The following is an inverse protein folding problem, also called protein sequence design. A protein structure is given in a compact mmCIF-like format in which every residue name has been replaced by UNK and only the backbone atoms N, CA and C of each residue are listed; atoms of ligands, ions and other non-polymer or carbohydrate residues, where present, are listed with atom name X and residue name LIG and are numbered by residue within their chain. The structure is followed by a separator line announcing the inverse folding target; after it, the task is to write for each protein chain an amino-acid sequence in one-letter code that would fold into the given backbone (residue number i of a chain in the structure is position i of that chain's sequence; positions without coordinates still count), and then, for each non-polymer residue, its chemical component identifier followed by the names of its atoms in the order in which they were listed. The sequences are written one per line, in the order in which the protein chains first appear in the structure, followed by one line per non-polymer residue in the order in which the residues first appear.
data_IF_605214322408
#
_entry.id   IF_605214322408
#
_cell.length_a   1.000
_cell.length_b   1.000
_cell.length_c   1.000
_cell.angle_alpha   90.00
_cell.angle_beta   90.00
_cell.angle_gamma   90.00
#
_symmetry.space_group_name_H-M   'P 1'
#
loop_
_entity.id
_entity.type
_entity.pdbx_description
1 polymer ?
#
# COMPACT_ATOMS: atom_id res chain seq x y z
N UNK A 1 0.97 -0.33 -0.72
CA UNK A 1 2.30 0.76 -0.34
C UNK A 1 3.54 -0.16 -0.66
N UNK A 2 4.88 0.40 -0.06
CA UNK A 2 6.24 -0.04 0.21
C UNK A 2 6.50 0.89 1.82
N UNK A 3 6.79 -0.31 2.93
CA UNK A 3 6.90 0.05 4.03
C UNK A 3 8.46 0.50 4.14
N UNK A 4 9.48 0.30 3.53
CA UNK A 4 11.08 0.61 3.26
C UNK A 4 11.40 1.27 1.58
N UNK A 5 12.39 1.85 1.59
CA UNK A 5 13.42 2.13 0.65
C UNK A 5 14.61 2.06 1.03
N UNK A 6 15.10 0.94 0.33
CA UNK A 6 16.88 0.97 0.77
C UNK A 6 17.96 1.76 -0.04
N UNK A 7 17.38 2.93 -0.99
CA UNK A 7 17.94 3.66 -1.61
C UNK A 7 18.15 5.28 -0.77
N UNK A 8 16.81 5.27 0.15
CA UNK A 8 16.66 6.55 0.59
C UNK A 8 16.69 6.46 2.07
N UNK A 9 16.01 5.24 2.96
CA UNK A 9 16.07 5.34 4.47
C UNK A 9 16.87 5.57 5.06
N UNK A 10 16.97 6.24 6.16
CA UNK A 10 18.56 6.62 6.90
C UNK A 10 19.26 5.25 7.77
N UNK A 11 18.30 4.13 7.61
CA UNK A 11 18.52 2.33 8.21
C UNK A 11 19.25 2.33 7.38
N UNK A 12 19.52 2.60 6.13
CA UNK A 12 20.26 1.46 4.96
C UNK A 12 21.17 2.69 4.97
N UNK A 13 21.98 3.44 5.27
CA UNK A 13 22.52 4.37 5.17
C UNK A 13 24.02 3.65 5.43
N UNK A 14 24.16 2.93 6.55
CA UNK A 14 25.72 2.02 6.55
C UNK A 14 25.66 0.83 5.45
N UNK A 15 25.32 0.79 4.90
CA UNK A 15 25.68 -0.05 3.83
C UNK A 15 26.16 0.71 2.68
N UNK A 16 26.77 0.09 1.39
CA UNK A 16 27.38 0.48 0.67
C UNK A 16 26.54 0.46 -0.66
N UNK A 17 26.49 1.75 -1.13
CA UNK A 17 25.22 1.66 -2.22
C UNK A 17 25.97 1.81 -3.88
N UNK A 18 26.63 0.59 -4.07
CA UNK A 18 27.51 0.50 -5.42
C UNK A 18 26.91 -0.63 -5.96
N UNK A 19 26.40 -0.91 -6.90
CA UNK A 19 26.14 -2.01 -8.51
C UNK A 19 27.39 -3.22 -8.35
N UNK A 20 28.32 -2.50 -7.97
CA UNK A 20 29.62 -3.58 -8.50
C UNK A 20 29.61 -4.48 -7.30
N UNK A 21 29.04 -4.17 -6.43
CA UNK A 21 28.74 -5.20 -5.03
C UNK A 21 28.57 -6.51 -5.49
N UNK A 22 27.50 -6.87 -6.84
CA UNK A 22 27.24 -8.11 -6.72
C UNK A 22 27.93 -8.81 -7.56
N UNK A 23 28.92 -8.41 -7.75
CA UNK A 23 30.15 -9.35 -9.02
C UNK A 23 31.03 -9.63 -7.83
N UNK A 24 31.32 -8.77 -6.42
CA UNK A 24 32.14 -9.19 -5.86
C UNK A 24 31.63 -10.79 -5.18
N UNK A 25 32.61 -11.48 -4.58
CA UNK A 25 32.53 -12.50 -4.53
C UNK A 25 31.93 -12.58 -3.10
N UNK A 26 30.86 -13.27 -2.41
CA UNK A 26 30.07 -13.51 -1.06
C UNK A 26 29.44 -14.53 -0.79
N UNK A 27 29.63 -14.74 0.59
CA UNK A 27 29.06 -16.45 1.10
C UNK A 27 28.06 -16.76 0.11
N UNK A 28 27.58 -17.85 -0.41
CA UNK A 28 26.89 -18.79 -1.08
C UNK A 28 25.39 -18.94 0.02
N UNK A 29 24.24 -18.54 -0.48
CA UNK A 29 23.33 -18.37 0.61
C UNK A 29 23.13 -17.56 0.90
N UNK A 30 23.73 -16.27 0.68
CA UNK A 30 23.71 -15.00 1.75
C UNK A 30 22.91 -14.21 1.08
N UNK A 31 22.12 -13.68 1.11
CA UNK A 31 22.12 -12.00 0.15
C UNK A 31 22.85 -10.78 1.00
N UNK A 32 23.29 -10.46 -0.06
CA UNK A 32 24.62 -9.38 0.25
C UNK A 32 23.57 -7.78 0.84
N UNK A 33 24.24 -6.91 1.93
CA UNK A 33 23.03 -6.04 2.23
C UNK A 33 23.74 -4.64 0.81
N UNK A 34 22.95 -4.52 0.35
CA UNK A 34 23.12 -2.98 -0.83
C UNK A 34 22.25 -2.35 -0.65
N UNK A 35 22.37 -0.74 -0.24
CA UNK A 35 21.82 0.01 -0.21
C UNK A 35 21.17 0.77 -1.41
N UNK A 36 20.82 -0.25 -2.08
CA UNK A 36 19.73 -0.27 -3.63
C UNK A 36 18.49 -0.94 -3.39
N UNK A 37 17.28 -0.40 -4.01
CA UNK A 37 16.07 -1.33 -4.31
C UNK A 37 16.48 -2.60 -5.53
N UNK A 38 17.26 -3.34 -5.38
CA UNK A 38 17.88 -4.43 -6.40
C UNK A 38 16.79 -5.63 -6.26
N UNK A 39 16.17 -6.12 -5.43
CA UNK A 39 15.12 -7.17 -4.81
C UNK A 39 13.73 -6.68 -4.23
N UNK A 40 12.17 -6.98 -4.53
CA UNK A 40 11.34 -6.05 -4.39
C UNK A 40 10.55 -7.85 -4.15
N UNK A 41 10.14 -7.72 -2.66
CA UNK A 41 8.64 -8.82 -2.31
C UNK A 41 7.34 -7.93 -2.08
N UNK A 42 6.56 -8.57 -2.66
CA UNK A 42 5.16 -7.97 -2.68
C UNK A 42 4.40 -8.49 -2.18
N UNK A 43 3.96 -8.63 -1.03
CA UNK A 43 2.59 -9.11 -0.19
C UNK A 43 0.96 -9.01 -0.61
N UNK A 44 0.43 -10.05 -1.26
CA UNK A 44 -0.70 -9.56 -1.48
C UNK A 44 -1.50 -10.17 -0.41
N UNK A 45 -2.52 -9.55 0.36
CA UNK A 45 -2.92 -10.00 2.03
C UNK A 45 -4.46 -9.43 1.73
N UNK A 46 -5.34 -10.28 2.18
CA UNK A 46 -6.52 -9.78 2.41
C UNK A 46 -6.51 -9.54 4.10
N UNK A 47 -6.68 -8.38 5.04
CA UNK A 47 -6.41 -8.31 6.58
C UNK A 47 -7.51 -8.93 7.34
N UNK A 48 -8.55 -9.25 6.52
CA UNK A 48 -9.82 -9.94 7.40
C UNK A 48 -9.45 -11.51 7.81
N UNK A 49 -8.54 -12.16 6.36
CA UNK A 49 -8.69 -13.75 6.67
C UNK A 49 -6.93 -13.82 7.24
N UNK A 50 -7.38 -14.94 8.42
CA UNK A 50 -6.07 -15.82 8.96
C UNK A 50 -4.95 -15.70 8.25
N UNK A 51 -4.77 -16.52 7.18
CA UNK A 51 -3.58 -16.93 6.62
C UNK A 51 -2.80 -15.63 6.33
N UNK A 52 -3.59 -14.37 5.97
CA UNK A 52 -2.99 -13.36 5.13
C UNK A 52 -2.21 -12.49 6.19
N UNK A 53 -3.27 -12.59 7.54
CA UNK A 53 -2.77 -12.05 8.45
C UNK A 53 -0.84 -12.41 9.41
N UNK A 54 -0.71 -13.75 8.94
CA UNK A 54 0.40 -14.32 9.48
C UNK A 54 1.57 -13.95 8.11
N UNK A 55 1.53 -13.26 7.05
CA UNK A 55 2.41 -12.94 5.82
C UNK A 55 2.19 -11.46 6.28
N UNK A 56 1.64 -10.51 7.11
CA UNK A 56 1.76 -9.17 7.04
C UNK A 56 3.00 -8.83 8.29
N UNK A 57 3.10 -10.64 9.36
CA UNK A 57 3.73 -9.83 10.67
C UNK A 57 5.06 -10.79 10.07
N UNK A 58 5.39 -11.79 8.94
CA UNK A 58 6.54 -11.66 8.28
C UNK A 58 6.83 -10.76 7.89
N UNK A 59 6.04 -9.76 6.96
CA UNK A 59 6.46 -8.81 6.11
C UNK A 59 7.04 -7.69 7.23
N UNK A 60 6.94 -7.27 8.31
CA UNK A 60 6.81 -6.53 9.31
C UNK A 60 8.40 -7.33 10.32
N UNK A 61 8.57 -8.40 10.15
CA UNK A 61 9.81 -8.95 10.66
C UNK A 61 10.98 -8.97 9.66
N UNK A 62 10.57 -9.10 8.40
CA UNK A 62 11.73 -8.63 7.35
C UNK A 62 12.20 -7.15 7.78
N UNK A 63 10.97 -6.66 7.59
CA UNK A 63 10.86 -4.77 8.03
C UNK A 63 12.35 -4.88 9.16
N UNK A 64 11.45 -5.24 9.74
CA UNK A 64 12.34 -5.05 11.52
C UNK A 64 13.72 -5.64 11.45
N UNK A 65 14.11 -6.69 11.31
CA UNK A 65 15.41 -7.26 10.95
C UNK A 65 16.55 -6.79 9.92
N UNK A 66 15.92 -6.14 9.00
CA UNK A 66 17.01 -5.26 7.77
C UNK A 66 17.10 -6.13 7.30
N UNK A 67 16.37 -7.08 6.46
CA UNK A 67 16.78 -7.85 4.92
C UNK A 67 16.70 -6.68 3.86
N UNK A 68 17.47 -6.50 2.95
CA UNK A 68 18.14 -6.36 2.19
C UNK A 68 16.92 -6.57 0.63
N UNK A 69 15.72 -6.65 0.91
CA UNK A 69 14.86 -6.82 0.38
C UNK A 69 13.93 -5.21 0.56
N UNK A 70 13.27 -4.96 -0.90
CA UNK A 70 12.07 -3.78 -1.09
C UNK A 70 11.00 -4.17 -0.53
N UNK A 71 10.25 -3.95 0.70
CA UNK A 71 9.23 -4.70 1.29
C UNK A 71 8.03 -4.05 0.54
N UNK A 72 6.72 -4.26 -0.13
CA UNK A 72 5.76 -3.81 -0.28
C UNK A 72 4.53 -4.72 0.01
N UNK A 73 3.46 -4.27 0.25
CA UNK A 73 2.07 -4.66 1.04
C UNK A 73 0.69 -4.19 -0.30
N UNK A 74 0.18 -5.20 -0.49
CA UNK A 74 -1.29 -4.98 -1.49
C UNK A 74 -2.36 -5.57 -0.90
N UNK A 75 -3.31 -4.75 0.04
CA UNK A 75 -4.77 -4.92 0.58
C UNK A 75 -6.05 -5.18 -0.86
N UNK A 76 -5.73 -6.67 -0.48
CA UNK A 76 -6.86 -7.41 -0.97
C UNK A 76 -8.06 -7.42 -0.78
N UNK A 77 -8.84 -6.38 -0.80
CA UNK A 77 -10.22 -6.43 0.08
C UNK A 77 -11.21 -6.06 -0.89
N UNK A 78 -12.54 -6.17 -0.75
CA UNK A 78 -13.60 -5.87 -1.72
C UNK A 78 -13.54 -4.14 -2.39
N UNK A 79 -13.77 -4.90 -3.88
CA UNK A 79 -13.75 -3.09 -4.51
C UNK A 79 -15.21 -2.93 -5.14
N UNK A 80 -16.44 -3.53 -4.20
CA UNK A 80 -17.63 -3.09 -4.40
C UNK A 80 -18.06 -1.53 -4.02
N UNK A 81 -18.43 -1.17 -4.86
CA UNK A 81 -18.76 0.73 -4.34
C UNK A 81 -19.38 0.84 -3.19
N UNK A 82 -20.33 -0.04 -3.00
CA UNK A 82 -21.60 -0.33 -1.80
C UNK A 82 -20.64 -0.87 -0.33
N UNK A 83 -19.32 -1.44 -0.90
CA UNK A 83 -18.35 -2.29 0.31
C UNK A 83 -17.72 -0.93 1.14
N UNK A 84 -18.39 -0.40 2.69
CA UNK A 84 -17.46 0.46 3.13
C UNK A 84 -17.04 -0.25 4.35
N UNK A 85 -16.32 0.46 5.36
CA UNK A 85 -15.80 0.05 6.54
C UNK A 85 -16.43 -0.19 7.67
N UNK A 86 -18.16 0.31 7.33
CA UNK A 86 -19.14 -0.38 8.56
C UNK A 86 -19.38 -1.73 8.12
N UNK A 87 -19.33 -2.08 7.14
CA UNK A 87 -20.01 -3.42 6.54
C UNK A 87 -19.04 -4.73 5.98
N UNK A 88 -17.76 -4.70 5.89
CA UNK A 88 -16.42 -4.82 5.08
C UNK A 88 -15.21 -4.89 5.71
N UNK A 89 -14.86 -5.89 6.70
CA UNK A 89 -13.82 -6.21 7.53
C UNK A 89 -12.88 -5.92 7.01
N UNK A 90 -12.68 -6.01 5.04
CA UNK A 90 -11.34 -6.00 4.49
C UNK A 90 -11.21 -4.35 4.51
N UNK A 91 -12.05 -3.97 4.09
CA UNK A 91 -12.03 -2.34 3.85
C UNK A 91 -12.07 -1.61 5.24
N UNK A 92 -12.75 -2.27 6.13
CA UNK A 92 -12.12 -1.85 7.53
C UNK A 92 -10.67 -1.64 8.04
N UNK A 93 -10.52 -2.43 8.00
CA UNK A 93 -9.15 -2.63 7.83
C UNK A 93 -8.37 -1.76 7.49
N UNK A 94 -8.11 -1.78 5.79
CA UNK A 94 -7.79 -1.14 5.12
C UNK A 94 -7.81 0.52 5.29
N UNK A 95 -9.27 1.16 5.60
CA UNK A 95 -9.15 2.44 6.43
C UNK A 95 -8.60 2.87 7.87
N UNK A 96 -8.48 2.02 8.73
CA UNK A 96 -7.66 2.05 10.00
C UNK A 96 -6.15 1.87 9.30
N UNK A 97 -6.13 1.26 8.17
CA UNK A 97 -4.50 1.45 8.27
C UNK A 97 -4.28 2.90 7.75
N UNK A 98 -4.97 3.58 6.88
CA UNK A 98 -4.87 4.45 6.19
C UNK A 98 -4.96 5.98 7.00
N UNK A 99 -5.88 5.50 8.13
CA UNK A 99 -6.43 6.63 9.14
C UNK A 99 -4.71 6.33 9.88
N UNK A 100 -4.03 5.60 10.56
CA UNK A 100 -2.83 5.41 11.05
C UNK A 100 -1.51 5.85 9.96
N UNK A 101 -1.66 5.58 8.68
CA UNK A 101 -0.27 5.83 8.31
C UNK A 101 -0.12 7.28 7.50
N UNK A 102 -1.67 8.62 8.12
CA UNK A 102 -1.58 10.18 7.85
C UNK A 102 -0.37 10.19 8.51
N UNK A 103 -0.53 9.76 10.25
CA UNK A 103 0.10 10.54 11.36
C UNK A 103 1.48 9.92 11.30
N UNK A 104 1.51 9.18 10.76
CA UNK A 104 3.15 7.87 11.22
C UNK A 104 3.15 7.13 10.00
N UNK A 105 4.24 6.36 9.67
CA UNK A 105 4.95 5.61 8.47
C UNK A 105 4.34 4.21 8.59
N UNK A 106 4.40 3.67 6.91
CA UNK A 106 3.61 2.74 6.51
C UNK A 106 3.82 1.34 7.78
N UNK A 107 5.16 1.06 8.22
CA UNK A 107 5.11 0.63 9.09
C UNK A 107 4.78 0.49 10.18
N UNK A 108 4.81 1.57 11.01
CA UNK A 108 4.37 1.72 12.15
C UNK A 108 2.60 1.42 12.26
N UNK A 109 2.24 2.19 11.04
CA UNK A 109 0.67 1.73 10.87
C UNK A 109 0.20 0.09 10.69
N UNK A 110 1.12 -0.48 10.20
CA UNK A 110 1.57 -1.95 10.21
C UNK A 110 1.18 -2.30 11.22
N UNK A 111 2.40 -2.04 11.86
CA UNK A 111 2.68 -2.24 13.23
C UNK A 111 1.24 -2.31 14.18
N UNK A 112 0.84 -1.27 14.27
CA UNK A 112 -0.32 -1.57 15.05
C UNK A 112 -1.58 -1.95 14.39
N UNK A 113 -1.66 -1.95 13.20
CA UNK A 113 -3.05 -3.01 12.40
C UNK A 113 -2.40 -4.91 12.95
N UNK A 114 -1.24 -4.71 13.00
CA UNK A 114 -1.13 -6.31 13.68
C UNK A 114 -0.69 -6.63 14.74
N UNK A 115 -0.66 -5.34 16.30
CA UNK A 115 -1.09 -5.41 17.34
C UNK A 115 -2.53 -5.83 17.94
N UNK A 116 -3.82 -4.96 17.23
CA UNK A 116 -4.89 -4.86 17.15
C UNK A 116 -5.33 -6.26 16.50
N UNK A 117 -4.80 -7.14 15.44
CA UNK A 117 -5.32 -8.03 14.89
C UNK A 117 -4.73 -9.31 15.91
N UNK A 118 -3.75 -9.35 16.81
CA UNK A 118 -2.88 -9.92 17.71
C UNK A 118 -4.23 -10.85 18.68
N UNK A 119 -5.13 -10.00 19.25
CA UNK A 119 -6.10 -9.97 19.86
C UNK A 119 -7.07 -11.49 19.58
N UNK A 120 -7.33 -10.97 18.25
CA UNK A 120 -8.24 -12.04 17.26
C UNK A 120 -7.57 -12.96 16.49
N UNK A 121 -6.31 -13.28 16.72
CA UNK A 121 -5.23 -14.38 16.38
C UNK A 121 -6.22 -15.88 15.96
N UNK A 122 -7.29 -16.56 16.83
CA UNK A 122 -7.59 -17.46 16.81
C UNK A 122 -8.76 -17.33 15.74
N UNK A 123 -9.52 -16.69 16.10
CA UNK A 123 -10.41 -16.57 14.84
C UNK A 123 -10.13 -16.33 12.86
N UNK A 124 -10.76 -17.12 12.09
CA UNK A 124 -10.62 -17.16 10.50
C UNK A 124 -10.42 -15.76 10.22
N UNK A 125 -11.64 -15.30 10.66
CA UNK A 125 -12.40 -14.03 10.12
C UNK A 125 -12.77 -13.18 11.26
N UNK A 126 -12.51 -12.00 11.11
CA UNK A 126 -12.89 -10.88 11.84
C UNK A 126 -13.99 -9.90 11.41
N UNK A 127 -15.11 -9.54 12.39
CA UNK A 127 -16.44 -8.77 11.87
C UNK A 127 -16.04 -7.34 12.20
N UNK A 128 -16.81 -6.44 11.51
CA UNK A 128 -16.57 -5.53 11.80
C UNK A 128 -16.60 -4.86 12.87
N UNK A 129 -17.84 -5.55 13.49
CA UNK A 129 -18.31 -5.01 15.02
C UNK A 129 -16.86 -5.35 16.04
N UNK A 130 -16.09 -6.12 15.66
CA UNK A 130 -15.09 -6.28 16.75
C UNK A 130 -13.93 -5.23 16.02
N UNK A 131 -13.98 -4.49 15.28
CA UNK A 131 -12.88 -3.33 14.25
C UNK A 131 -13.56 -2.18 15.21
N UNK A 132 -15.28 -2.08 14.94
CA UNK A 132 -15.41 -0.84 16.00
C UNK A 132 -15.60 -1.16 17.66
N UNK A 133 -15.25 -1.81 18.51
CA UNK A 133 -15.28 -1.82 19.41
C UNK A 133 -14.01 -1.08 19.85
N UNK A 134 -12.98 -2.12 19.02
CA UNK A 134 -11.29 -1.62 19.66
C UNK A 134 -11.66 0.00 18.88
N UNK A 135 -11.76 0.33 17.97
CA UNK A 135 -11.33 1.31 17.65
C UNK A 135 -12.42 2.67 18.13
N UNK A 136 -13.52 2.36 19.17
CA UNK A 136 -13.85 3.24 20.06
C UNK A 136 -13.24 3.22 21.31
N UNK A 137 -12.93 2.52 21.57
CA UNK A 137 -12.09 2.26 22.81
C UNK A 137 -10.89 2.63 22.75
N UNK A 138 -10.08 2.45 21.74
CA UNK A 138 -8.62 2.95 21.78
C UNK A 138 -8.29 4.52 20.84
N UNK A 139 -9.54 5.24 20.21
CA UNK A 139 -9.39 5.96 19.09
C UNK A 139 -10.52 6.63 19.69
N UNK A 140 -11.49 6.44 20.72
CA UNK A 140 -12.89 7.29 20.74
C UNK A 140 -13.03 9.55 20.57
N UNK A 141 -11.32 9.31 20.27
CA UNK A 141 -12.08 11.12 20.08
C UNK A 141 -11.89 11.29 18.60
N UNK A 142 -11.89 10.24 17.83
CA UNK A 142 -12.07 10.08 16.34
C UNK A 142 -13.83 9.59 16.03
N UNK A 143 -14.30 10.28 14.81
CA UNK A 143 -15.37 9.79 14.52
C UNK A 143 -15.14 8.30 13.62
N UNK A 144 -16.07 7.65 14.07
CA UNK A 144 -15.96 6.16 13.54
C UNK A 144 -16.71 6.25 12.62
N UNK A 145 -17.86 6.81 11.89
CA UNK A 145 -18.43 7.06 10.64
C UNK A 145 -17.12 8.33 9.73
N UNK A 146 -16.64 9.14 10.33
CA UNK A 146 -15.71 9.61 9.12
C UNK A 146 -14.86 8.60 8.91
N UNK A 147 -14.09 7.91 9.65
CA UNK A 147 -13.03 6.85 10.01
C UNK A 147 -13.09 5.78 8.41
N UNK A 148 -14.70 4.71 8.73
CA UNK A 148 -15.20 4.36 8.31
C UNK A 148 -16.20 3.87 7.40
N UNK A 149 -17.04 4.85 6.77
CA UNK A 149 -18.09 5.77 6.39
C UNK A 149 -17.96 5.28 5.05
N UNK A 150 -19.15 4.89 3.89
CA UNK A 150 -18.88 5.25 2.89
C UNK A 150 -18.33 6.24 2.04
N UNK A 151 -18.12 7.19 2.71
CA UNK A 151 -17.41 9.12 1.76
C UNK A 151 -16.04 8.90 2.78
N UNK A 152 -15.84 7.93 3.40
CA UNK A 152 -14.91 8.32 4.05
C UNK A 152 -13.20 8.61 3.06
N UNK A 153 -12.60 9.53 3.26
CA UNK A 153 -11.43 10.41 3.13
C UNK A 153 -10.25 8.63 2.95
N UNK A 154 -10.36 7.83 4.20
CA UNK A 154 -9.16 6.89 4.34
C UNK A 154 -9.76 5.50 3.63
N UNK A 155 -10.48 5.58 2.29
CA UNK A 155 -10.72 4.88 1.59
C UNK A 155 -9.88 4.81 0.23
N UNK A 156 -8.82 4.78 0.70
CA UNK A 156 -7.82 5.25 -0.36
C UNK A 156 -7.23 3.33 -0.64
N UNK A 157 -7.15 3.55 -2.39
CA UNK A 157 -5.93 2.09 -2.95
C UNK A 157 -7.12 1.11 -2.86
N UNK A 158 -8.34 1.15 -2.72
CA UNK A 158 -9.02 0.12 -2.99
C UNK A 158 -9.66 0.57 -4.87
N UNK A 159 -10.17 1.43 -4.83
CA UNK A 159 -10.92 2.06 -6.02
C UNK A 159 -9.40 2.58 -6.15
N UNK A 160 -9.59 1.88 -8.46
CA UNK A 160 -8.92 2.77 -9.07
C UNK A 160 -8.96 3.95 -9.43
N UNK A 161 -8.27 4.96 -9.30
CA UNK A 161 -8.87 6.41 -9.69
C UNK A 161 -9.87 6.04 -10.72
N UNK A 162 -10.96 6.36 -10.48
CA UNK A 162 -11.70 6.58 -11.59
C UNK A 162 -11.14 7.78 -12.50
N UNK A 163 -10.19 7.16 -13.75
CA UNK A 163 -9.73 8.34 -14.83
C UNK A 163 -10.51 9.52 -15.09
N UNK A 164 -10.89 10.37 -14.51
CA UNK A 164 -11.22 11.44 -14.57
C UNK A 164 -10.01 12.44 -15.58
N UNK A 165 -9.64 11.67 -16.61
CA UNK A 165 -8.65 12.38 -17.51
C UNK A 165 -9.64 13.85 -18.35
N UNK A 166 -10.84 13.38 -17.69
CA UNK A 166 -11.80 14.44 -18.92
C UNK A 166 -12.16 15.96 -17.96
N UNK A 167 -11.72 16.06 -16.67
CA UNK A 167 -11.97 17.74 -15.93
C UNK A 167 -11.65 18.29 -15.55
N UNK A 168 -9.76 18.31 -15.54
CA UNK A 168 -9.09 19.59 -15.92
C UNK A 168 -8.53 19.65 -16.60
N UNK A 169 -8.53 21.48 -17.59
CA UNK A 169 -7.67 21.63 -18.66
C UNK A 169 -6.25 21.52 -18.34
N UNK A 170 -5.82 21.16 -19.95
CA UNK A 170 -4.34 21.45 -19.96
C UNK A 170 -3.23 20.18 -20.05
N UNK A 171 -3.77 18.94 -20.97
CA UNK A 171 -3.01 18.88 -22.32
C UNK A 171 -3.44 18.43 -23.04
N UNK A 172 -3.52 18.54 -24.55
CA UNK A 172 -4.13 18.36 -26.14
C UNK A 172 -4.54 16.82 -26.30
N UNK A 173 -5.85 16.82 -25.92
CA UNK A 173 -5.57 15.06 -26.09
C UNK A 173 -5.93 14.93 -27.92
N UNK A 174 -5.57 13.30 -27.61
CA UNK A 174 -5.30 12.87 -29.30
C UNK A 174 -5.89 12.79 -30.56
N UNK A 175 -7.15 13.39 -30.37
CA UNK A 175 -8.23 13.72 -31.57
C UNK A 175 -7.77 14.98 -32.09
N UNK A 176 -7.07 15.79 -31.29
CA UNK A 176 -6.67 17.52 -31.60
C UNK A 176 -5.27 16.88 -32.54
N UNK A 177 -4.11 15.92 -32.35
CA UNK A 177 -3.51 15.27 -32.80
C UNK A 177 -3.80 14.48 -34.40
N UNK A 178 -4.64 13.85 -34.34
CA UNK A 178 -4.89 12.80 -35.67
C UNK A 178 -5.81 14.49 -36.49
N UNK A 179 -6.22 15.21 -35.96
CA UNK A 179 -6.74 16.42 -36.81
C UNK A 179 -5.75 17.12 -37.42
N UNK A 180 -4.74 17.47 -36.47
CA UNK A 180 -3.75 18.34 -37.31
C UNK A 180 -2.80 17.36 -38.19
N UNK A 181 -2.83 16.37 -37.91
CA UNK A 181 -2.08 15.19 -38.76
C UNK A 181 -2.56 14.88 -40.32
N UNK A 182 -4.11 15.19 -40.45
CA UNK A 182 -5.06 14.83 -41.57
C UNK A 182 -4.88 16.10 -42.32
N UNK A 183 -4.49 17.39 -41.49
CA UNK A 183 -4.16 18.56 -41.89
C UNK A 183 -2.99 18.88 -42.97
N UNK A 184 -2.07 18.37 -41.86
CA UNK A 184 -0.74 18.60 -42.79
C UNK A 184 -0.62 17.99 -43.99
N UNK A 185 -1.11 16.34 -44.07
CA UNK A 185 -0.79 15.58 -45.21
C UNK A 185 -2.03 16.09 -46.50
N UNK A 186 -3.23 17.04 -45.99
CA UNK A 186 -3.43 17.69 -46.81
C UNK A 186 -3.31 18.69 -47.65
N UNK A 187 -2.17 19.02 -47.13
CA UNK A 187 -1.34 20.22 -47.69
C UNK A 187 -0.10 19.91 -48.43
N UNK A 188 0.47 18.75 -48.30
CA UNK A 188 1.59 17.83 -48.68
C UNK A 188 1.24 17.91 -50.27
N UNK A 189 -0.16 17.18 -50.49
CA UNK A 189 -0.48 16.61 -51.60
C UNK A 189 -1.15 18.10 -53.00
N UNK A 190 -0.91 19.10 -52.69
CA UNK A 190 -0.76 20.35 -53.31
C UNK A 190 0.12 20.50 -54.18
#
# INVERSE_FOLDING_TARGET
MYLNNLDTDKRYQHWRNSVKLLLEPYYPGMIRPIARNLFNLIFVVNPAERRSRSLMKIAYSFFKHDIPLRIGLIFAVNNDKNASGLNDSGVALLNLFNFFAIDSSNHEALKLINEMLDQYRTQDEIDPSDIKTWFESNYGYADYEDVFGSKSDYDNGRKLPTCNILLHPLRPTYVEYQRNYQLMRRQDER
#
